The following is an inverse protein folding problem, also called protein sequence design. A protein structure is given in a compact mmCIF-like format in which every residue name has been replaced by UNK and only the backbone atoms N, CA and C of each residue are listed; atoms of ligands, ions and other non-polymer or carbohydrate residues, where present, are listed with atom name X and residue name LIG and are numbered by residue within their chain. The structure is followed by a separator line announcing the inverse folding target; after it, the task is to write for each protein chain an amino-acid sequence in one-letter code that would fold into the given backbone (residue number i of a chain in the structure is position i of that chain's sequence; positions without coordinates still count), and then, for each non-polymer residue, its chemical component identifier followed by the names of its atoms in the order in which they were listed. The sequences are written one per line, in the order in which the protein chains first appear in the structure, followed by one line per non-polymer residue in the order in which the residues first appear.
data_IF_234430084525
#
_entry.id   IF_234430084525
#
_cell.length_a   1.000
_cell.length_b   1.000
_cell.length_c   1.000
_cell.angle_alpha   90.00
_cell.angle_beta   90.00
_cell.angle_gamma   90.00
#
_symmetry.space_group_name_H-M   'P 1'
#
loop_
_entity.id
_entity.type
_entity.pdbx_description
1 polymer ?
#
# COMPACT_ATOMS: atom_id res chain seq x y z
N UNK A 1 -19.52 11.66 39.92
CA UNK A 1 -19.23 12.60 38.99
C UNK A 1 -18.18 12.23 37.82
N UNK A 2 -17.00 12.29 38.73
CA UNK A 2 -15.48 11.68 38.26
C UNK A 2 -15.31 10.11 37.79
N UNK A 3 -16.35 9.04 38.89
CA UNK A 3 -16.25 7.74 38.18
C UNK A 3 -16.99 7.70 36.82
N UNK A 4 -17.96 8.19 36.80
CA UNK A 4 -18.60 7.82 35.69
C UNK A 4 -18.28 8.89 34.35
N UNK A 5 -17.47 9.67 34.71
CA UNK A 5 -16.65 10.38 33.30
C UNK A 5 -15.93 9.42 32.87
N UNK A 6 -14.76 9.02 33.82
CA UNK A 6 -13.83 8.04 33.43
C UNK A 6 -14.28 6.79 32.92
N UNK A 7 -15.19 6.16 33.29
CA UNK A 7 -15.84 4.87 32.53
C UNK A 7 -16.59 5.23 31.24
N UNK A 8 -16.71 6.81 31.44
CA UNK A 8 -17.60 6.94 29.92
C UNK A 8 -16.27 7.14 29.36
N UNK A 9 -14.93 7.77 28.97
CA UNK A 9 -13.88 8.22 28.12
C UNK A 9 -13.20 6.78 28.21
N UNK A 10 -13.05 5.85 29.12
CA UNK A 10 -13.00 4.12 28.66
C UNK A 10 -13.77 3.64 27.26
N UNK A 11 -15.03 3.24 27.48
CA UNK A 11 -15.95 2.92 26.62
C UNK A 11 -15.85 3.66 25.60
N UNK A 12 -15.61 5.21 25.84
CA UNK A 12 -15.56 5.76 24.14
C UNK A 12 -14.10 5.16 23.23
N UNK A 13 -12.83 5.11 24.25
CA UNK A 13 -11.79 4.52 23.48
C UNK A 13 -12.11 3.30 22.86
N UNK A 14 -12.09 2.39 24.18
CA UNK A 14 -12.54 1.14 23.56
C UNK A 14 -13.57 0.97 22.06
N UNK A 15 -14.43 1.84 21.81
CA UNK A 15 -15.39 1.77 20.93
C UNK A 15 -14.36 2.47 19.61
N UNK A 16 -13.82 3.29 20.02
CA UNK A 16 -13.06 3.90 18.81
C UNK A 16 -12.04 2.89 18.12
N UNK A 17 -10.99 2.82 19.38
CA UNK A 17 -10.27 1.25 18.42
C UNK A 17 -10.83 0.53 17.95
N UNK A 18 -11.97 -0.41 18.62
CA UNK A 18 -12.57 -1.14 17.81
C UNK A 18 -13.34 -1.22 16.02
N UNK A 19 -13.66 0.64 16.39
CA UNK A 19 -13.90 1.31 15.05
C UNK A 19 -12.39 1.25 13.80
N UNK A 20 -11.24 1.43 14.65
CA UNK A 20 -10.24 1.19 13.89
C UNK A 20 -9.80 0.40 13.00
N UNK A 21 -9.87 -0.96 14.12
CA UNK A 21 -9.43 -2.24 13.78
C UNK A 21 -10.32 -2.73 12.57
N UNK A 22 -11.59 -2.12 12.47
CA UNK A 22 -12.28 -3.06 11.07
C UNK A 22 -12.26 -1.56 9.85
N UNK A 23 -11.75 -0.65 10.18
CA UNK A 23 -11.08 0.54 9.18
C UNK A 23 -10.08 0.29 8.55
N UNK A 24 -9.73 0.38 7.18
CA UNK A 24 -8.43 0.51 6.71
C UNK A 24 -7.68 1.94 6.53
N UNK A 25 -6.57 1.71 7.25
CA UNK A 25 -5.91 3.07 7.24
C UNK A 25 -5.65 3.25 5.97
N UNK A 26 -5.68 2.94 5.17
CA UNK A 26 -5.59 3.88 3.58
C UNK A 26 -6.63 4.87 3.39
N UNK A 27 -8.19 4.04 4.10
CA UNK A 27 -9.29 4.98 3.61
C UNK A 27 -9.56 5.91 4.74
N UNK A 28 -9.03 5.72 6.08
CA UNK A 28 -9.12 6.75 6.84
C UNK A 28 -8.21 8.20 6.52
N UNK A 29 -6.91 7.78 5.95
CA UNK A 29 -5.72 8.44 5.36
C UNK A 29 -6.16 9.34 4.35
N UNK A 30 -6.60 8.61 3.65
CA UNK A 30 -7.19 9.78 2.57
C UNK A 30 -8.23 10.51 2.85
N UNK A 31 -9.44 10.21 3.33
CA UNK A 31 -10.47 11.05 4.10
C UNK A 31 -9.91 12.00 4.97
N UNK A 32 -9.02 11.92 5.95
CA UNK A 32 -8.09 12.57 6.66
C UNK A 32 -7.56 13.58 5.89
N UNK A 33 -6.89 13.56 4.60
CA UNK A 33 -6.09 14.32 4.48
C UNK A 33 -6.45 15.32 3.46
N UNK A 34 -8.00 15.00 2.70
CA UNK A 34 -9.05 15.55 1.97
C UNK A 34 -9.66 16.53 3.14
N UNK A 35 -10.23 16.32 4.05
CA UNK A 35 -10.90 17.01 5.80
C UNK A 35 -9.99 18.22 6.15
N UNK A 36 -8.35 18.04 6.41
CA UNK A 36 -7.18 18.74 6.58
C UNK A 36 -7.27 19.60 5.67
N UNK A 37 -7.36 19.48 4.10
CA UNK A 37 -7.56 20.12 3.60
C UNK A 37 -8.49 21.13 3.13
N UNK A 38 -9.90 21.01 3.58
CA UNK A 38 -10.99 21.86 3.61
C UNK A 38 -10.56 22.69 4.93
N UNK A 39 -10.30 22.36 5.96
CA UNK A 39 -10.37 22.91 7.29
C UNK A 39 -9.15 23.53 7.26
N UNK A 40 -7.90 24.11 6.68
CA UNK A 40 -6.80 24.30 6.30
C UNK A 40 -7.36 25.30 5.37
N UNK A 41 -8.52 25.41 4.72
CA UNK A 41 -9.16 26.22 3.85
C UNK A 41 -9.94 27.45 4.80
N UNK A 42 -10.55 26.48 5.51
CA UNK A 42 -11.77 26.98 6.33
C UNK A 42 -11.03 28.15 7.29
N UNK A 43 -9.73 27.50 8.00
CA UNK A 43 -8.77 28.77 8.29
C UNK A 43 -8.05 29.57 7.54
N UNK A 44 -7.94 29.37 6.73
CA UNK A 44 -7.27 30.69 6.09
C UNK A 44 -8.24 31.84 5.62
N UNK A 45 -9.86 31.59 5.28
CA UNK A 45 -10.53 32.27 4.83
C UNK A 45 -11.26 32.88 6.28
N UNK A 46 -11.29 32.53 7.33
CA UNK A 46 -11.75 33.07 8.43
C UNK A 46 -10.31 33.74 9.29
N UNK A 47 -9.10 33.83 8.75
CA UNK A 47 -8.15 34.68 9.21
C UNK A 47 -8.76 35.96 8.33
N UNK A 48 -8.83 35.73 6.61
CA UNK A 48 -9.17 37.10 6.07
C UNK A 48 -10.15 37.85 6.13
N UNK A 49 -11.49 36.95 6.95
CA UNK A 49 -12.86 37.71 7.15
C UNK A 49 -12.76 38.04 8.84
N UNK A 50 -11.44 38.12 9.28
CA UNK A 50 -11.35 38.33 10.60
C UNK A 50 -12.40 38.14 11.84
N UNK A 51 -12.82 36.71 11.67
CA UNK A 51 -13.67 36.22 12.29
C UNK A 51 -12.45 34.95 13.29
N UNK A 52 -12.79 35.63 14.50
CA UNK A 52 -11.58 34.92 15.69
C UNK A 52 -12.55 33.54 15.62
N UNK A 53 -13.66 33.80 15.68
CA UNK A 53 -14.40 31.96 15.97
C UNK A 53 -14.41 30.88 15.00
N UNK A 54 -14.42 31.15 13.91
CA UNK A 54 -14.38 30.38 12.85
C UNK A 54 -12.74 30.32 12.88
N UNK A 55 -11.97 30.92 12.94
CA UNK A 55 -10.75 30.71 12.71
C UNK A 55 -9.95 29.44 14.64
N UNK A 56 -10.41 29.63 15.28
CA UNK A 56 -10.33 28.89 17.10
C UNK A 56 -10.68 27.43 16.44
N UNK A 57 -12.36 27.38 15.94
CA UNK A 57 -12.85 26.39 14.96
C UNK A 57 -12.26 25.74 14.49
N UNK A 58 -11.64 26.15 13.64
CA UNK A 58 -10.91 25.58 12.38
C UNK A 58 -9.45 25.06 12.77
N UNK A 59 -9.16 25.58 13.63
CA UNK A 59 -7.62 25.44 14.06
C UNK A 59 -7.53 24.12 15.20
N UNK A 60 -9.08 24.42 15.44
CA UNK A 60 -9.45 23.29 16.81
C UNK A 60 -9.62 21.85 16.00
N UNK A 61 -10.38 21.86 14.83
CA UNK A 61 -10.39 20.86 14.10
C UNK A 61 -9.00 20.30 13.25
N UNK A 62 -8.46 21.25 12.83
CA UNK A 62 -7.15 20.66 12.18
C UNK A 62 -5.85 19.85 13.26
N UNK A 63 -6.08 20.67 14.66
CA UNK A 63 -5.27 19.93 15.60
C UNK A 63 -6.03 18.51 16.20
N UNK A 64 -7.16 18.34 16.44
CA UNK A 64 -7.81 16.86 16.66
C UNK A 64 -7.82 15.97 15.42
N UNK A 65 -7.80 16.46 14.41
CA UNK A 65 -7.38 15.70 13.26
C UNK A 65 -5.82 15.21 13.45
N UNK A 66 -5.35 15.83 12.80
CA UNK A 66 -3.50 16.04 13.12
C UNK A 66 -2.93 14.74 13.97
N UNK A 67 -4.01 15.13 15.47
CA UNK A 67 -3.62 14.27 16.24
C UNK A 67 -4.05 12.93 16.34
N UNK A 68 -5.52 12.70 15.66
CA UNK A 68 -5.71 11.48 15.13
C UNK A 68 -4.81 10.75 14.29
N UNK A 69 -4.64 11.22 13.29
CA UNK A 69 -3.94 10.88 12.12
C UNK A 69 -2.35 10.28 12.69
N UNK A 70 -1.89 10.62 13.58
CA UNK A 70 -0.57 10.53 14.63
C UNK A 70 -0.80 9.07 14.81
N UNK A 71 -1.98 9.55 16.13
CA UNK A 71 -2.57 8.32 16.93
C UNK A 71 -2.71 6.85 16.28
N UNK A 72 -3.42 6.62 15.09
CA UNK A 72 -3.64 6.00 14.58
C UNK A 72 -2.66 5.34 13.30
N UNK A 73 -1.53 6.19 12.56
CA UNK A 73 -0.50 5.80 12.12
C UNK A 73 0.10 5.31 13.13
N UNK A 74 1.04 5.99 13.90
CA UNK A 74 1.63 5.11 15.20
C UNK A 74 1.57 3.79 15.68
N UNK A 75 -0.31 3.49 16.26
CA UNK A 75 -0.40 2.31 16.67
C UNK A 75 -0.75 1.04 15.47
N UNK A 76 -0.78 1.63 14.22
CA UNK A 76 -0.95 0.79 13.03
C UNK A 76 0.84 0.22 13.11
N UNK A 77 1.63 1.14 13.12
CA UNK A 77 3.29 0.90 13.10
C UNK A 77 3.68 0.43 14.32
N UNK A 78 3.11 -0.12 15.08
CA UNK A 78 3.52 -0.68 16.15
C UNK A 78 3.37 -2.47 15.99
N UNK A 79 2.69 -2.29 15.06
CA UNK A 79 1.78 -4.00 14.49
C UNK A 79 2.83 -4.39 13.54
N UNK A 80 3.77 -3.40 13.23
CA UNK A 80 5.19 -4.23 12.21
C UNK A 80 6.28 -4.54 12.83
N UNK A 81 7.13 -5.27 12.39
CA UNK A 81 8.78 -5.21 12.91
C UNK A 81 9.49 -3.92 12.83
N UNK A 82 10.24 -3.23 13.71
CA UNK A 82 10.95 -1.94 13.76
C UNK A 82 12.01 -2.15 12.24
N UNK A 83 12.20 -1.17 11.74
CA UNK A 83 12.48 -1.36 10.51
C UNK A 83 12.56 0.05 9.24
N UNK A 84 13.36 -0.12 8.24
CA UNK A 84 13.22 1.30 7.42
C UNK A 84 12.11 1.78 7.10
N UNK A 85 11.03 0.56 6.74
CA UNK A 85 9.61 1.13 6.57
C UNK A 85 8.92 1.86 7.96
N UNK A 86 9.03 1.33 8.64
CA UNK A 86 8.31 2.06 10.04
C UNK A 86 9.02 3.07 10.41
N UNK A 87 10.12 3.63 10.48
CA UNK A 87 10.90 4.59 10.88
C UNK A 87 11.17 5.59 9.59
N UNK A 88 10.50 4.92 8.35
CA UNK A 88 10.26 5.94 7.62
C UNK A 88 8.97 6.82 7.69
N UNK A 89 7.66 6.42 7.95
CA UNK A 89 6.34 6.16 7.97
C UNK A 89 6.81 7.52 9.65
N UNK A 90 7.42 7.16 10.70
CA UNK A 90 7.18 7.58 12.06
C UNK A 90 7.69 9.08 11.91
N UNK A 91 8.87 9.08 10.78
CA UNK A 91 9.68 10.55 10.65
C UNK A 91 8.72 11.30 10.42
N UNK A 92 7.90 11.23 9.29
CA UNK A 92 6.68 12.10 9.21
C UNK A 92 6.03 12.29 10.33
N UNK A 93 5.32 11.19 10.99
CA UNK A 93 4.68 11.23 12.14
C UNK A 93 4.96 12.44 13.47
N UNK A 94 6.92 12.14 13.31
CA UNK A 94 7.63 13.16 14.32
C UNK A 94 7.42 14.98 14.05
N UNK A 95 7.59 15.11 12.59
CA UNK A 95 7.39 16.05 11.53
C UNK A 95 6.09 16.69 12.29
N UNK A 96 5.11 15.59 12.15
CA UNK A 96 3.74 16.15 12.09
C UNK A 96 3.68 17.08 13.71
N UNK A 97 4.01 15.93 14.63
CA UNK A 97 3.10 16.65 16.59
C UNK A 97 4.66 16.53 17.42
N UNK A 98 6.12 16.34 17.01
CA UNK A 98 7.09 16.78 18.01
C UNK A 98 6.94 15.86 19.09
N UNK A 99 6.42 15.20 19.00
CA UNK A 99 7.24 13.29 19.88
C UNK A 99 8.13 13.33 20.34
N UNK A 100 9.14 14.07 20.71
CA UNK A 100 10.37 13.72 20.99
C UNK A 100 10.52 12.26 21.89
N UNK A 101 10.49 11.58 21.33
CA UNK A 101 11.02 9.49 21.74
C UNK A 101 11.08 8.90 21.36
N UNK A 102 12.08 8.24 20.19
CA UNK A 102 11.22 6.56 19.97
C UNK A 102 13.03 6.41 20.99
N UNK A 103 12.98 5.84 22.06
CA UNK A 103 14.57 4.65 22.72
C UNK A 103 14.17 3.54 21.96
N UNK A 104 15.06 3.55 21.05
CA UNK A 104 15.63 2.32 20.73
C UNK A 104 15.51 1.25 22.10
N UNK A 105 15.03 0.15 21.81
CA UNK A 105 15.30 -1.03 23.19
C UNK A 105 16.40 -1.33 23.05
N UNK A 106 17.49 -0.97 22.21
CA UNK A 106 18.67 -1.49 22.02
C UNK A 106 19.62 -0.44 23.47
N UNK A 107 20.01 -1.40 24.61
CA UNK A 107 20.75 -0.87 25.34
C UNK A 107 20.09 0.02 26.74
N UNK A 108 19.02 -0.21 27.64
CA UNK A 108 19.12 -0.24 28.91
C UNK A 108 19.16 -1.41 29.80
N UNK A 109 19.99 -2.20 30.07
CA UNK A 109 20.20 -2.98 31.20
C UNK A 109 19.92 -1.64 32.71
N UNK A 110 18.70 -1.65 32.72
CA UNK A 110 17.99 -0.86 34.05
C UNK A 110 17.22 -2.06 35.27
N UNK A 111 17.89 -2.88 35.74
CA UNK A 111 16.96 -3.99 36.59
C UNK A 111 16.13 -3.25 37.45
N UNK A 112 14.58 -3.35 37.77
CA UNK A 112 13.62 -2.77 38.67
C UNK A 112 12.60 -2.26 38.35
N UNK A 113 12.50 -2.03 37.39
CA UNK A 113 10.92 -0.97 36.65
C UNK A 113 10.53 -1.34 35.31
N UNK A 114 9.31 -2.28 36.19
CA UNK A 114 8.21 -2.82 35.01
C UNK A 114 7.02 -1.83 34.66
N UNK A 115 8.18 -1.35 33.40
CA UNK A 115 7.29 0.01 32.62
C UNK A 115 5.94 -0.18 31.91
N UNK A 116 5.88 -1.73 31.80
CA UNK A 116 5.07 -2.68 30.90
C UNK A 116 3.33 -2.41 31.19
N UNK A 117 3.35 -1.56 32.17
CA UNK A 117 1.72 -1.88 33.45
C UNK A 117 1.12 0.02 33.94
N UNK A 118 2.27 0.57 33.00
CA UNK A 118 1.80 2.20 33.65
C UNK A 118 0.69 2.96 32.29
N UNK A 119 -0.12 3.54 32.61
CA UNK A 119 -1.12 4.04 31.78
C UNK A 119 -0.22 5.72 31.10
N UNK A 120 -0.29 5.80 29.72
CA UNK A 120 0.78 7.00 29.37
C UNK A 120 0.23 8.26 30.10
N UNK A 121 -1.22 8.74 30.96
CA UNK A 121 -0.99 9.65 32.02
C UNK A 121 -0.44 9.72 32.79
N UNK A 122 0.24 8.66 33.85
CA UNK A 122 1.31 8.27 34.80
C UNK A 122 2.75 8.40 34.33
N UNK A 123 3.18 8.25 32.84
CA UNK A 123 4.53 8.33 32.20
C UNK A 123 4.66 9.83 32.16
N UNK A 124 3.59 10.76 31.57
CA UNK A 124 4.00 12.46 32.04
C UNK A 124 4.16 12.89 33.61
N UNK A 125 3.48 12.26 34.72
CA UNK A 125 3.92 12.43 35.83
C UNK A 125 5.23 11.99 36.61
N UNK A 126 5.77 10.96 36.10
CA UNK A 126 6.65 10.44 36.24
C UNK A 126 8.14 11.15 35.72
N UNK A 127 7.49 11.57 34.42
CA UNK A 127 8.49 12.45 33.48
C UNK A 127 8.78 14.01 34.04
N UNK A 128 7.85 14.49 34.75
CA UNK A 128 7.89 16.23 35.19
C UNK A 128 8.44 15.84 36.55
N UNK A 129 9.16 14.76 36.75
CA UNK A 129 10.14 14.17 38.18
C UNK A 129 11.34 13.93 37.69
N UNK A 130 11.87 13.56 36.84
CA UNK A 130 12.86 12.71 36.03
C UNK A 130 13.70 13.93 35.11
N UNK A 131 13.10 14.96 34.83
CA UNK A 131 13.52 16.09 33.86
C UNK A 131 14.99 16.49 34.44
N UNK A 132 15.05 16.31 35.48
CA UNK A 132 16.45 17.21 36.07
C UNK A 132 17.61 16.25 36.08
N UNK A 133 17.42 15.41 35.31
CA UNK A 133 18.87 14.45 35.61
C UNK A 133 19.16 13.63 34.47
N UNK A 134 19.07 13.94 33.27
CA UNK A 134 19.57 13.31 32.23
C UNK A 134 19.75 14.25 30.99
N UNK A 135 21.04 14.75 30.68
CA UNK A 135 21.70 15.62 29.68
C UNK A 135 21.05 14.89 28.43
N UNK A 136 20.37 15.18 27.68
CA UNK A 136 20.16 14.57 26.00
C UNK A 136 21.32 15.46 25.74
N UNK A 137 22.04 14.57 24.80
CA UNK A 137 22.54 15.26 23.43
C UNK A 137 22.32 15.46 22.50
N UNK A 138 22.44 16.87 21.65
CA UNK A 138 21.93 17.01 20.61
C UNK A 138 21.42 16.49 19.70
N UNK A 139 20.30 15.49 19.34
CA UNK A 139 19.11 15.55 17.93
C UNK A 139 19.14 16.97 17.72
N UNK A 140 19.41 16.89 16.34
CA UNK A 140 18.73 18.15 15.56
C UNK A 140 17.07 18.09 15.60
N UNK A 141 17.06 19.60 16.22
CA UNK A 141 15.38 19.64 16.35
C UNK A 141 15.10 20.08 15.21
N UNK A 142 13.84 19.05 14.58
CA UNK A 142 13.14 18.81 13.44
C UNK A 142 12.21 19.82 13.99
N UNK A 143 12.02 21.10 13.74
CA UNK A 143 10.95 22.15 13.91
C UNK A 143 9.36 21.43 13.90
N UNK A 144 8.65 20.99 14.25
CA UNK A 144 7.74 20.56 14.47
C UNK A 144 6.22 21.43 13.72
N UNK A 145 5.33 20.79 12.86
CA UNK A 145 4.56 21.88 12.43
C UNK A 145 3.24 22.08 13.36
N UNK A 146 2.28 21.21 13.71
CA UNK A 146 1.61 21.23 14.76
C UNK A 146 1.71 22.63 15.59
N UNK A 147 2.74 22.53 16.44
CA UNK A 147 2.97 23.38 17.60
C UNK A 147 3.50 25.35 17.01
N UNK A 148 4.09 24.82 15.78
CA UNK A 148 4.38 26.02 15.41
C UNK A 148 3.01 26.56 14.53
N UNK A 149 2.26 25.73 14.33
CA UNK A 149 0.91 26.13 13.50
C UNK A 149 -0.03 26.90 14.98
N UNK A 150 -0.32 25.99 15.80
CA UNK A 150 -0.66 26.63 17.08
C UNK A 150 -0.39 28.19 17.43
N UNK A 151 1.46 28.49 17.38
CA UNK A 151 1.71 29.48 18.23
C UNK A 151 1.14 30.56 17.30
N UNK A 152 1.13 30.33 15.71
CA UNK A 152 0.71 31.14 14.88
C UNK A 152 -0.70 31.58 15.10
N UNK A 153 -1.44 30.24 14.92
CA UNK A 153 -3.17 31.02 15.12
C UNK A 153 -3.27 31.84 16.51
N UNK A 154 -2.75 31.34 17.62
CA UNK A 154 -2.55 32.09 18.92
C UNK A 154 -2.25 33.43 18.35
N UNK A 155 -1.14 33.87 18.23
CA UNK A 155 -0.83 35.07 17.71
C UNK A 155 -1.95 35.40 16.58
N UNK A 156 -2.77 35.48 15.93
CA UNK A 156 -3.28 35.81 14.97
C UNK A 156 -4.65 35.99 16.18
N UNK A 157 -5.51 34.50 17.16
CA UNK A 157 -6.50 35.60 17.66
C UNK A 157 -6.09 36.17 18.33
N UNK A 158 -4.97 36.48 19.06
CA UNK A 158 -4.46 38.14 19.87
C UNK A 158 -4.24 39.50 19.25
N UNK A 159 -3.93 39.11 17.57
CA UNK A 159 -4.10 40.09 16.69
C UNK A 159 -5.82 40.49 16.41
N UNK A 160 -6.23 40.10 16.13
CA UNK A 160 -8.01 40.18 16.00
C UNK A 160 -8.29 40.84 17.57
N UNK A 161 -8.30 40.12 18.82
CA UNK A 161 -8.59 40.81 19.69
C UNK A 161 -8.32 42.04 19.99
N UNK A 162 -7.40 42.39 19.36
CA UNK A 162 -6.47 43.98 19.46
C UNK A 162 -7.09 44.80 18.76
N UNK A 163 -7.60 44.44 17.87
CA UNK A 163 -7.92 45.14 16.18
C UNK A 163 -6.58 45.35 15.72
N UNK A 164 -5.18 44.77 15.63
CA UNK A 164 -3.86 45.01 14.99
C UNK A 164 -3.54 43.84 14.22
N UNK A 165 -4.51 43.91 13.24
CA UNK A 165 -3.88 42.71 12.24
C UNK A 165 -2.90 43.14 11.45
N UNK A 166 -2.50 44.59 11.22
CA UNK A 166 -1.67 44.75 10.37
C UNK A 166 0.00 43.84 10.07
N UNK A 167 -0.31 43.83 11.50
CA UNK A 167 1.62 42.76 11.80
C UNK A 167 1.65 41.45 11.48
N UNK A 168 0.39 40.86 11.23
CA UNK A 168 0.22 39.74 10.59
C UNK A 168 1.08 39.27 9.73
N UNK A 169 2.02 38.16 9.05
CA UNK A 169 2.07 38.09 7.60
C UNK A 169 1.32 37.36 7.27
N UNK A 170 -0.14 37.01 6.44
CA UNK A 170 -0.76 36.30 6.18
C UNK A 170 -0.26 35.31 4.77
N UNK A 171 1.35 35.38 4.50
CA UNK A 171 1.25 34.52 3.64
C UNK A 171 2.05 33.84 4.43
N UNK A 172 2.82 33.80 5.76
CA UNK A 172 3.30 32.70 6.48
C UNK A 172 2.84 31.95 7.04
N UNK A 173 1.22 32.57 7.43
CA UNK A 173 -0.08 31.78 8.00
C UNK A 173 -0.36 30.96 6.77
N UNK A 174 -0.52 31.47 5.92
CA UNK A 174 -0.99 29.86 4.75
C UNK A 174 0.27 29.18 4.47
N UNK A 175 1.54 29.87 4.43
CA UNK A 175 2.82 28.40 4.45
C UNK A 175 2.99 27.77 5.69
N UNK A 176 2.74 27.78 6.74
CA UNK A 176 2.58 27.01 7.79
C UNK A 176 1.28 26.32 7.99
N UNK A 177 0.30 26.46 7.39
CA UNK A 177 -1.15 25.69 7.34
C UNK A 177 -0.96 24.62 6.49
N UNK A 178 -0.42 24.95 4.75
CA UNK A 178 -0.34 24.43 3.93
C UNK A 178 0.90 23.16 4.30
N UNK A 179 1.89 23.59 4.97
CA UNK A 179 3.00 22.37 5.64
C UNK A 179 2.07 21.03 6.45
N UNK A 180 1.03 21.65 7.35
CA UNK A 180 0.09 20.60 7.92
C UNK A 180 -0.44 19.76 6.90
N UNK A 181 -0.84 19.90 5.99
CA UNK A 181 -1.48 19.35 4.84
C UNK A 181 -0.51 18.22 4.33
N UNK A 182 0.74 18.99 3.49
CA UNK A 182 2.05 18.35 2.95
C UNK A 182 2.36 17.32 4.18
N UNK A 183 2.69 17.40 5.17
CA UNK A 183 2.67 16.45 6.23
C UNK A 183 1.89 15.54 6.15
N UNK A 184 0.85 15.19 6.57
CA UNK A 184 -0.27 14.28 6.34
C UNK A 184 -0.28 13.63 5.03
N UNK A 185 -0.08 14.37 3.92
CA UNK A 185 0.33 13.58 2.78
C UNK A 185 1.27 13.01 2.70
N UNK A 186 2.39 13.23 2.87
CA UNK A 186 3.41 12.56 3.16
C UNK A 186 3.86 11.11 4.16
N UNK A 187 3.11 11.67 5.21
CA UNK A 187 2.50 10.29 5.99
C UNK A 187 1.48 9.05 5.14
N UNK A 188 0.59 9.65 4.47
CA UNK A 188 -0.20 8.79 3.62
C UNK A 188 0.85 7.98 2.41
N UNK A 189 1.29 8.90 1.94
CA UNK A 189 2.53 8.20 0.90
C UNK A 189 3.31 7.51 1.62
N UNK A 190 3.80 7.42 2.86
CA UNK A 190 5.03 6.52 2.80
C UNK A 190 4.22 5.29 4.06
N UNK A 191 2.92 5.78 4.19
CA UNK A 191 2.21 4.00 4.30
C UNK A 191 1.78 2.95 3.15
N UNK A 192 1.59 4.12 1.94
CA UNK A 192 1.44 3.40 0.95
C UNK A 192 2.46 2.80 0.47
N UNK A 193 3.73 3.18 0.42
CA UNK A 193 4.88 2.23 -0.19
C UNK A 193 5.29 1.19 0.55
N UNK A 194 4.05 -0.27 1.05
CA UNK A 194 4.71 -1.09 2.04
C UNK A 194 5.54 -2.22 1.13
N UNK A 195 6.50 -2.38 1.36
CA UNK A 195 7.62 -2.86 1.52
C UNK A 195 7.58 -3.48 -0.26
N UNK A 196 8.86 -3.32 -1.20
CA UNK A 196 9.67 -4.03 -1.92
C UNK A 196 9.40 -5.43 -1.98
N UNK A 197 9.44 -5.48 -3.34
CA UNK A 197 8.78 -7.51 -3.32
C UNK A 197 9.76 -8.47 -3.00
N UNK A 198 10.94 -8.18 -3.02
CA UNK A 198 12.56 -8.53 -1.70
C UNK A 198 12.68 -9.14 -0.83
N UNK A 199 11.46 -7.96 0.10
CA UNK A 199 10.95 -8.66 1.65
C UNK A 199 10.21 -9.50 1.81
N UNK A 200 9.49 -10.17 0.30
CA UNK A 200 7.95 -10.90 0.78
C UNK A 200 9.29 -12.45 0.30
N UNK A 201 10.34 -12.75 -0.19
CA UNK A 201 10.77 -13.98 -0.71
C UNK A 201 11.14 -14.49 0.42
N UNK A 202 11.19 -13.84 1.52
CA UNK A 202 12.00 -14.35 3.11
C UNK A 202 10.85 -15.30 3.96
N UNK A 203 9.71 -15.19 3.20
CA UNK A 203 8.76 -16.10 3.56
C UNK A 203 8.95 -17.36 3.41
N UNK A 204 9.67 -17.91 1.97
CA UNK A 204 9.53 -18.99 1.32
C UNK A 204 10.70 -19.99 1.75
N UNK A 205 11.88 -19.51 2.45
CA UNK A 205 13.20 -20.66 3.09
C UNK A 205 12.34 -20.84 4.81
N UNK A 206 11.47 -21.17 5.29
CA UNK A 206 11.24 -22.29 6.35
C UNK A 206 11.01 -23.52 5.69
N UNK A 207 12.11 -23.93 4.96
CA UNK A 207 12.04 -25.50 5.09
C UNK A 207 12.34 -25.92 6.86
N UNK A 208 11.21 -26.12 7.28
CA UNK A 208 11.89 -26.71 8.81
C UNK A 208 10.47 -27.44 9.23
N UNK A 209 10.65 -29.05 8.43
CA UNK A 209 10.31 -30.14 9.18
C UNK A 209 9.37 -30.31 9.71
N UNK A 210 7.94 -29.86 9.87
CA UNK A 210 6.90 -29.85 10.39
C UNK A 210 6.05 -31.45 9.45
N UNK A 211 6.41 -32.60 9.54
CA UNK A 211 5.26 -33.34 9.41
C UNK A 211 4.28 -33.17 10.19
N UNK A 212 3.52 -31.91 9.87
CA UNK A 212 2.53 -32.22 10.64
C UNK A 212 1.39 -33.06 9.62
N UNK A 213 1.36 -34.16 10.07
CA UNK A 213 0.07 -35.13 10.25
C UNK A 213 -0.98 -34.81 9.87
N UNK A 214 -1.63 -34.15 9.57
CA UNK A 214 -2.77 -33.71 9.25
C UNK A 214 -4.00 -35.04 9.26
N UNK A 215 -4.49 -35.19 11.06
CA UNK A 215 -4.66 -36.01 11.46
C UNK A 215 -6.10 -35.65 11.39
N UNK A 216 -6.69 -35.51 10.10
CA UNK A 216 -8.45 -35.74 9.35
C UNK A 216 -7.94 -36.46 8.00
N UNK A 217 -6.94 -37.61 8.01
CA UNK A 217 -7.64 -39.00 7.29
C UNK A 217 -8.48 -39.68 7.65
N UNK A 218 -9.89 -38.96 8.21
CA UNK A 218 -11.28 -40.37 7.51
C UNK A 218 -10.81 -40.38 6.02
N UNK A 219 -10.38 -41.36 5.42
CA UNK A 219 -10.44 -42.29 4.53
C UNK A 219 -12.14 -41.92 3.72
N UNK A 220 -11.73 -40.98 3.17
CA UNK A 220 -13.13 -40.82 2.08
C UNK A 220 -12.30 -41.50 0.85
N UNK A 221 -13.17 -42.39 0.02
CA UNK A 221 -12.66 -43.43 -1.22
C UNK A 221 -13.07 -42.27 -2.24
N UNK A 222 -12.40 -40.86 -1.75
CA UNK A 222 -12.62 -39.84 -2.91
C UNK A 222 -11.38 -39.57 -4.05
N UNK A 223 -11.27 -39.48 -5.28
CA UNK A 223 -10.29 -39.46 -5.94
C UNK A 223 -9.72 -37.88 -6.11
N UNK A 224 -8.53 -37.29 -5.56
CA UNK A 224 -8.28 -36.42 -5.43
C UNK A 224 -8.99 -35.34 -6.30
N UNK A 225 -9.11 -33.55 -6.30
CA UNK A 225 -9.52 -32.90 -6.56
C UNK A 225 -8.84 -32.85 -8.18
N UNK A 226 -7.80 -32.78 -8.16
CA UNK A 226 -6.97 -33.22 -9.96
C UNK A 226 -6.99 -33.87 -10.29
N UNK A 227 -7.45 -35.44 -9.56
CA UNK A 227 -7.63 -36.33 -10.49
C UNK A 227 -9.40 -36.47 -10.86
N UNK A 228 -10.00 -35.61 -9.94
CA UNK A 228 -11.68 -35.30 -10.66
C UNK A 228 -11.46 -34.64 -12.03
N UNK A 229 -10.65 -33.60 -12.12
CA UNK A 229 -10.39 -32.59 -13.69
C UNK A 229 -10.28 -33.60 -14.58
N UNK A 230 -9.21 -34.10 -14.55
CA UNK A 230 -8.74 -35.48 -15.38
C UNK A 230 -9.95 -36.40 -15.79
N UNK A 231 -10.95 -36.42 -15.24
CA UNK A 231 -12.11 -37.45 -15.65
C UNK A 231 -13.46 -36.54 -15.85
N UNK A 232 -12.69 -35.31 -16.16
CA UNK A 232 -14.23 -34.83 -16.85
C UNK A 232 -14.50 -35.12 -18.14
N UNK A 233 -16.13 -34.91 -18.99
CA UNK A 233 -16.34 -35.51 -19.62
C UNK A 233 -15.43 -34.38 -21.28
N UNK A 234 -15.57 -35.44 -22.19
CA UNK A 234 -14.51 -34.76 -23.58
C UNK A 234 -15.16 -33.08 -23.53
N UNK A 235 -16.29 -32.79 -23.75
CA UNK A 235 -16.82 -31.78 -24.45
C UNK A 235 -16.95 -30.24 -23.20
N UNK A 236 -16.14 -31.09 -21.67
CA UNK A 236 -16.20 -29.62 -21.00
C UNK A 236 -14.41 -29.69 -21.52
N UNK A 237 -13.51 -30.57 -20.96
CA UNK A 237 -12.24 -30.81 -21.46
C UNK A 237 -11.61 -30.43 -22.73
N UNK A 238 -12.69 -30.25 -23.71
CA UNK A 238 -12.36 -29.58 -25.16
C UNK A 238 -12.95 -27.81 -24.65
N UNK A 239 -13.93 -27.57 -23.90
CA UNK A 239 -13.92 -26.23 -23.59
C UNK A 239 -12.77 -25.39 -22.90
N UNK A 240 -12.28 -26.69 -21.80
CA UNK A 240 -11.08 -26.00 -21.07
C UNK A 240 -9.98 -25.56 -21.57
N UNK A 241 -9.69 -26.48 -22.57
CA UNK A 241 -8.64 -26.74 -23.48
C UNK A 241 -9.01 -25.27 -24.50
N UNK A 242 -9.87 -24.83 -25.02
CA UNK A 242 -9.95 -23.61 -25.63
C UNK A 242 -9.62 -22.52 -25.19
N UNK A 243 -10.81 -22.21 -23.72
CA UNK A 243 -9.85 -21.35 -22.83
C UNK A 243 -8.48 -20.85 -22.57
N UNK A 244 -7.91 -22.33 -22.51
CA UNK A 244 -6.42 -22.13 -21.96
C UNK A 244 -6.02 -22.02 -23.10
N UNK A 245 -6.23 -22.31 -24.15
CA UNK A 245 -5.38 -21.60 -25.41
C UNK A 245 -5.30 -20.03 -25.57
N UNK A 246 -6.66 -19.31 -25.30
CA UNK A 246 -7.20 -18.30 -25.10
C UNK A 246 -6.29 -17.40 -23.94
N UNK A 247 -6.08 -18.07 -23.23
CA UNK A 247 -5.60 -17.37 -21.85
C UNK A 247 -3.49 -17.20 -22.23
N UNK A 248 -3.29 -18.27 -23.19
CA UNK A 248 -1.94 -18.51 -23.69
C UNK A 248 -1.73 -17.57 -24.51
N UNK A 249 -2.73 -17.17 -25.18
CA UNK A 249 -2.41 -15.36 -26.27
C UNK A 249 -2.03 -14.67 -25.70
N UNK A 250 -3.24 -13.85 -24.70
CA UNK A 250 -2.91 -13.17 -23.82
C UNK A 250 -1.65 -13.43 -22.79
N UNK A 251 -1.19 -14.54 -22.29
CA UNK A 251 -0.14 -14.28 -21.61
C UNK A 251 1.07 -14.22 -22.93
N UNK A 252 1.37 -15.09 -23.95
CA UNK A 252 1.95 -14.44 -25.28
C UNK A 252 2.23 -13.04 -24.84
N UNK A 253 1.41 -12.12 -25.42
CA UNK A 253 1.41 -10.49 -25.22
C UNK A 253 1.69 -9.96 -23.68
N UNK A 254 1.62 -10.52 -23.02
CA UNK A 254 2.00 -9.77 -21.81
C UNK A 254 3.72 -10.70 -21.54
N UNK A 255 4.03 -11.34 -21.94
CA UNK A 255 5.85 -11.79 -22.21
C UNK A 255 6.30 -10.81 -22.76
N UNK A 256 5.79 -10.00 -24.17
CA UNK A 256 6.69 -9.36 -24.94
C UNK A 256 6.33 -8.10 -24.55
N UNK A 257 5.19 -7.76 -23.91
CA UNK A 257 5.28 -6.48 -23.01
C UNK A 257 6.22 -6.79 -22.00
N UNK A 258 6.50 -7.49 -21.47
CA UNK A 258 7.69 -7.36 -20.32
C UNK A 258 8.77 -7.95 -21.26
N UNK A 259 9.27 -8.18 -21.88
CA UNK A 259 10.48 -8.44 -22.71
C UNK A 259 11.29 -6.95 -23.31
N UNK A 260 10.68 -5.82 -23.13
CA UNK A 260 10.83 -4.50 -23.55
C UNK A 260 11.34 -3.69 -22.30
N UNK A 261 10.77 -4.16 -21.04
CA UNK A 261 11.27 -3.70 -19.79
C UNK A 261 12.58 -4.14 -18.97
N UNK A 262 13.06 -3.30 -18.38
CA UNK A 262 14.46 -4.13 -17.63
C UNK A 262 13.55 -4.67 -16.27
N UNK A 263 13.87 -5.93 -15.12
CA UNK A 263 13.76 -6.35 -14.00
C UNK A 263 14.45 -5.49 -12.91
N UNK A 264 16.00 -5.14 -13.16
CA UNK A 264 16.51 -5.04 -11.93
C UNK A 264 16.12 -3.49 -10.68
N UNK A 265 15.30 -2.71 -11.53
CA UNK A 265 14.53 -2.31 -10.17
C UNK A 265 13.35 -1.93 -10.63
N UNK A 266 12.01 -2.66 -10.68
CA UNK A 266 11.35 -2.50 -11.45
C UNK A 266 10.23 -3.73 -10.33
N UNK A 267 9.60 -3.28 -9.33
CA UNK A 267 8.56 -3.93 -8.65
C UNK A 267 7.12 -4.38 -9.33
N UNK A 268 6.87 -3.62 -10.10
CA UNK A 268 5.91 -3.89 -11.13
C UNK A 268 6.08 -5.11 -12.36
N UNK A 269 7.54 -5.30 -12.91
CA UNK A 269 7.18 -6.46 -13.65
C UNK A 269 7.75 -7.63 -12.77
N UNK A 270 8.29 -6.94 -11.99
CA UNK A 270 8.81 -8.41 -10.88
C UNK A 270 7.28 -9.28 -10.70
N UNK A 271 6.51 -8.40 -10.16
CA UNK A 271 4.97 -8.65 -9.67
C UNK A 271 4.09 -9.73 -11.15
N UNK A 272 4.44 -9.00 -12.17
CA UNK A 272 3.97 -9.15 -13.11
C UNK A 272 4.54 -10.43 -13.62
N UNK A 273 5.24 -10.74 -13.29
CA UNK A 273 5.81 -12.05 -13.99
C UNK A 273 5.44 -13.40 -12.47
N UNK A 274 5.55 -12.71 -11.35
CA UNK A 274 5.33 -13.24 -10.28
C UNK A 274 3.59 -14.18 -10.55
N UNK A 275 2.70 -13.14 -10.61
CA UNK A 275 1.18 -13.18 -11.00
C UNK A 275 1.10 -14.36 -12.53
N UNK A 276 1.70 -13.94 -13.47
CA UNK A 276 1.99 -15.16 -14.73
C UNK A 276 2.07 -16.30 -14.39
N UNK A 277 3.30 -16.57 -13.52
CA UNK A 277 3.49 -17.39 -12.41
C UNK A 277 2.14 -18.61 -12.22
N UNK A 278 1.63 -17.93 -11.11
CA UNK A 278 0.23 -18.06 -10.42
C UNK A 278 -0.38 -18.47 -11.33
N UNK A 279 -0.93 -17.67 -12.46
CA UNK A 279 -2.25 -18.04 -13.64
C UNK A 279 -1.55 -19.21 -14.26
N UNK A 280 -0.45 -19.61 -14.58
CA UNK A 280 -0.28 -20.85 -15.24
C UNK A 280 -0.49 -22.11 -14.54
N UNK A 281 0.14 -21.81 -13.38
CA UNK A 281 -0.17 -22.90 -12.43
C UNK A 281 -1.28 -23.50 -11.76
N UNK A 282 -2.60 -22.24 -11.68
CA UNK A 282 -3.54 -22.70 -11.73
C UNK A 282 -4.38 -23.45 -12.94
N UNK A 283 -3.81 -23.01 -14.15
CA UNK A 283 -4.37 -22.78 -15.28
C UNK A 283 -4.09 -24.27 -15.56
N UNK A 284 -2.76 -24.71 -15.24
CA UNK A 284 -2.53 -26.00 -15.46
C UNK A 284 -3.40 -26.99 -14.57
N UNK A 285 -3.67 -26.65 -13.64
CA UNK A 285 -4.78 -27.50 -12.73
C UNK A 285 -5.89 -27.79 -13.38
N UNK A 286 -6.11 -27.00 -14.04
CA UNK A 286 -7.56 -27.31 -15.17
C UNK A 286 -7.55 -28.56 -16.35
N UNK A 287 -6.15 -28.93 -16.49
CA UNK A 287 -5.93 -29.62 -17.33
C UNK A 287 -5.45 -30.94 -16.65
N UNK A 288 -5.58 -31.45 -15.80
CA UNK A 288 -5.39 -32.62 -14.99
C UNK A 288 -3.23 -33.12 -15.51
N UNK A 289 -2.76 -34.16 -15.01
CA UNK A 289 -1.20 -33.97 -14.85
C UNK A 289 -1.45 -34.59 -16.69
N UNK A 290 -0.12 -33.73 -16.84
CA UNK A 290 0.60 -33.71 -18.23
C UNK A 290 1.16 -35.11 -17.90
N UNK A 291 1.19 -36.40 -18.89
CA UNK A 291 2.44 -37.47 -18.66
C UNK A 291 3.42 -36.91 -19.15
N UNK A 292 4.43 -35.99 -18.18
CA UNK A 292 5.78 -36.07 -18.65
C UNK A 292 6.36 -35.85 -17.01
N UNK A 293 6.24 -37.02 -16.50
CA UNK A 293 7.33 -38.07 -15.83
C UNK A 293 9.04 -38.12 -16.79
N UNK A 294 9.51 -36.79 -16.95
CA UNK A 294 10.93 -36.98 -17.22
C UNK A 294 11.37 -36.56 -15.74
N UNK A 295 12.44 -37.47 -15.27
CA UNK A 295 13.16 -37.67 -14.05
C UNK A 295 14.04 -36.19 -14.55
N UNK A 296 14.39 -35.29 -13.24
CA UNK A 296 14.56 -34.52 -13.19
C UNK A 296 16.38 -35.52 -12.98
N UNK A 297 17.00 -35.61 -14.37
CA UNK A 297 18.30 -35.73 -15.04
C UNK A 297 19.23 -34.37 -14.67
N UNK A 298 19.83 -34.00 -13.86
CA UNK A 298 20.85 -32.99 -13.82
C UNK A 298 21.59 -33.22 -14.85
N UNK A 299 22.07 -32.59 -16.15
CA UNK A 299 23.01 -32.80 -17.01
C UNK A 299 23.53 -31.25 -16.95
N UNK A 300 24.65 -30.97 -16.67
CA UNK A 300 25.90 -31.56 -16.82
C UNK A 300 25.84 -30.65 -18.01
N UNK A 301 26.39 -29.80 -18.64
CA UNK A 301 28.18 -29.18 -20.01
C UNK A 301 27.65 -30.51 -20.86
N UNK A 302 27.51 -30.24 -22.15
CA UNK A 302 27.89 -29.81 -23.34
C UNK A 302 27.46 -30.77 -24.91
N UNK A 303 27.16 -29.39 -25.47
CA UNK A 303 27.26 -29.74 -27.24
C UNK A 303 26.91 -30.42 -27.69
N UNK A 304 25.57 -30.28 -28.85
CA UNK A 304 25.37 -30.84 -30.05
C UNK A 304 24.80 -29.69 -30.66
N UNK A 305 24.91 -28.96 -31.43
CA UNK A 305 24.26 -28.15 -32.21
C UNK A 305 24.62 -28.74 -33.81
N UNK A 306 23.75 -29.01 -34.77
CA UNK A 306 22.93 -28.94 -35.63
C UNK A 306 21.47 -29.78 -36.15
N UNK A 307 20.88 -30.20 -35.30
CA UNK A 307 19.27 -30.20 -36.01
C UNK A 307 18.41 -29.99 -35.22
N UNK A 308 18.54 -29.04 -33.70
CA UNK A 308 17.22 -27.93 -33.18
C UNK A 308 17.58 -26.70 -34.25
N UNK A 309 18.29 -26.28 -35.60
CA UNK A 309 18.16 -25.47 -36.10
C UNK A 309 17.16 -25.18 -37.19
N UNK A 310 16.89 -26.39 -38.03
CA UNK A 310 16.30 -27.35 -39.46
C UNK A 310 14.39 -27.09 -38.62
N UNK A 311 14.18 -27.46 -37.71
CA UNK A 311 13.33 -27.60 -36.81
C UNK A 311 12.35 -25.97 -36.81
N UNK A 312 13.42 -25.31 -35.79
CA UNK A 312 13.14 -24.22 -35.51
C UNK A 312 12.91 -23.18 -36.96
N UNK A 313 13.68 -23.75 -38.37
CA UNK A 313 13.42 -22.53 -39.30
C UNK A 313 12.24 -22.94 -39.86
N UNK A 314 11.80 -24.15 -39.62
CA UNK A 314 10.35 -24.95 -40.54
C UNK A 314 9.10 -23.87 -39.78
N UNK A 315 9.45 -23.99 -38.25
CA UNK A 315 8.47 -23.63 -37.71
C UNK A 315 7.98 -21.88 -37.89
N UNK A 316 9.64 -21.22 -37.85
CA UNK A 316 9.36 -19.75 -38.41
C UNK A 316 9.02 -19.40 -39.92
N UNK A 317 9.50 -20.26 -40.97
CA UNK A 317 8.50 -20.30 -42.16
C UNK A 317 6.92 -20.49 -42.38
N UNK A 318 6.86 -21.32 -40.93
CA UNK A 318 5.18 -21.80 -41.03
C UNK A 318 4.27 -20.14 -40.58
N UNK A 319 4.99 -19.91 -39.54
CA UNK A 319 4.35 -18.41 -38.88
C UNK A 319 4.54 -17.15 -39.68
N UNK A 320 5.57 -17.24 -40.40
CA UNK A 320 5.68 -15.88 -41.50
C UNK A 320 4.59 -16.13 -42.41
N UNK A 321 4.50 -17.16 -42.89
CA UNK A 321 3.30 -17.53 -44.06
C UNK A 321 2.29 -17.34 -43.68
N UNK A 322 1.52 -17.87 -42.25
CA UNK A 322 0.39 -17.43 -41.81
C UNK A 322 -0.03 -15.64 -41.65
N UNK A 323 1.25 -14.91 -41.12
CA UNK A 323 0.89 -13.55 -40.84
C UNK A 323 1.00 -13.23 -42.21
N UNK A 324 1.65 -13.31 -43.10
CA UNK A 324 1.68 -12.35 -44.51
C UNK A 324 0.08 -13.09 -44.87
N UNK A 325 -0.55 -13.93 -44.66
CA UNK A 325 -1.80 -14.42 -45.37
C UNK A 325 -2.81 -13.54 -45.10
N UNK A 326 -2.71 -13.36 -43.00
CA UNK A 326 -3.45 -12.38 -42.16
C UNK A 326 -3.50 -10.87 -42.81
N UNK A 327 -2.15 -10.84 -43.05
CA UNK A 327 -1.80 -9.09 -43.39
C UNK A 327 -2.68 -9.08 -44.80
N UNK A 328 -2.51 -9.74 -45.67
CA UNK A 328 -2.97 -9.42 -47.18
C UNK A 328 -4.71 -9.93 -46.99
N UNK A 329 -5.17 -10.55 -46.24
CA UNK A 329 -6.81 -10.56 -45.91
C UNK A 329 -6.92 -8.86 -45.66
N UNK A 330 -6.50 -8.38 -44.64
CA UNK A 330 -6.63 -7.23 -43.91
C UNK A 330 -6.34 -5.71 -44.95
N UNK A 331 -5.61 -6.21 -46.16
CA UNK A 331 -5.19 -5.24 -46.71
C UNK A 331 -6.87 -5.38 -48.01
N UNK A 332 -7.50 -6.08 -48.22
CA UNK A 332 -8.85 -6.04 -48.89
C UNK A 332 -10.05 -5.94 -47.91
N UNK A 333 -10.14 -5.80 -46.81
CA UNK A 333 -11.27 -5.05 -46.02
C UNK A 333 -11.08 -3.62 -45.70
N UNK A 334 -9.83 -3.15 -46.10
CA UNK A 334 -10.07 -1.40 -45.81
C UNK A 334 -10.54 -0.31 -47.20
N UNK A 335 -11.20 -1.33 -48.39
CA UNK A 335 -10.92 -1.06 -49.37
C UNK A 335 -12.57 -0.65 -50.04
N UNK A 336 -13.72 -0.98 -49.03
CA UNK A 336 -15.00 -0.96 -48.97
C UNK A 336 -15.79 -0.08 -48.53
N UNK A 337 -15.40 1.57 -48.61
CA UNK A 337 -15.79 2.31 -48.12
C UNK A 337 -17.98 2.40 -48.31
N UNK A 338 -18.38 2.49 -47.59
CA UNK A 338 -20.17 2.71 -47.52
C UNK A 338 -20.26 3.73 -48.21
N UNK A 339 -21.06 3.39 -49.14
CA UNK A 339 -21.75 4.36 -50.48
C UNK A 339 -22.76 5.04 -49.39
N UNK A 340 -22.85 6.20 -49.13
CA UNK A 340 -23.64 7.50 -48.37
C UNK A 340 -24.82 7.75 -49.32
N UNK A 341 -25.78 7.36 -48.84
CA UNK A 341 -27.63 7.76 -49.46
C UNK A 341 -27.80 8.90 -49.25
N UNK A 342 -27.81 10.23 -50.51
CA UNK A 342 -28.28 11.09 -50.42
C UNK A 342 -29.23 11.58 -49.69
N UNK A 343 -29.14 12.71 -48.75
CA UNK A 343 -30.44 13.68 -48.33
C UNK A 343 -31.42 14.44 -49.07
N UNK A 344 -31.81 13.98 -50.20
CA UNK A 344 -32.86 14.98 -50.68
C UNK A 344 -34.05 14.09 -50.85
N UNK A 345 -34.72 13.28 -49.95
CA UNK A 345 -35.91 13.09 -50.28
C UNK A 345 -37.04 13.27 -49.12
N UNK A 346 -37.46 14.32 -48.68
CA UNK A 346 -39.05 14.58 -48.98
C UNK A 346 -39.41 15.49 -48.01
N UNK A 347 -39.97 16.57 -48.83
CA UNK A 347 -40.80 17.38 -48.67
C UNK A 347 -42.44 16.88 -47.68
#
# INVERSE_FOLDING_TARGET
MEMYKRTWEHYIHVLTEAVDDITSIDDFLAVSESHILEDVNKCIIALRDQDADNLDRAAGAIRGRAARVAHIVTGEMDSYEPGAYTEGVMRNVHVLTSTGFWLSPASTNVPGLDLLQLPWSSMFQVRSSLGHQLNPAPMELTASVIPEFVTQVNAALDALSKNSLTVLDDNQFVDISKKIYDTIHDIRCSVMMIRTPEELEDVSDLEDDHEVRSHTSIQTEGKTDRAKMTQLPEAEKEKIAEQVADFKKVKSKLDAEIEIWDDTSNDIIVLAKKMCMIMMEMTDFTRGPTLKGHPTERKGDHGRGSEAKTEQNEEKMAIVAVLEEEMAECEQEQFMEPKVKDPDSLA
#
